data_IF_571838345001
#
_entry.id   IF_571838345001
#
_cell.length_a   1.000
_cell.length_b   1.000
_cell.length_c   1.000
_cell.angle_alpha   90.00
_cell.angle_beta   90.00
_cell.angle_gamma   90.00
#
_symmetry.space_group_name_H-M   'P 1'
#
loop_
_entity.id
_entity.type
_entity.pdbx_description
1 polymer ?
#
# COMPACT_ATOMS: atom_id res chain seq x y z
N UNK A 1 -18.12 -1.07 5.82
CA UNK A 1 -19.75 -0.42 6.90
C UNK A 1 -18.75 0.54 8.15
N UNK A 2 -19.82 1.13 8.61
CA UNK A 2 -19.33 2.27 9.62
C UNK A 2 -19.40 1.23 10.91
N UNK A 3 -18.07 0.92 11.18
CA UNK A 3 -18.01 0.35 12.38
C UNK A 3 -17.81 1.31 13.75
N UNK A 4 -18.92 0.89 14.40
CA UNK A 4 -19.21 1.64 16.04
C UNK A 4 -18.57 0.67 17.27
N UNK A 5 -18.57 1.15 18.49
CA UNK A 5 -17.50 0.17 19.02
C UNK A 5 -18.31 -0.92 19.43
N UNK A 6 -19.85 -1.41 19.63
CA UNK A 6 -20.18 -2.92 19.29
C UNK A 6 -19.97 -3.55 18.31
N UNK A 7 -19.87 -3.15 17.24
CA UNK A 7 -19.79 -4.14 16.17
C UNK A 7 -18.55 -4.36 15.95
N UNK A 8 -17.59 -3.43 16.42
CA UNK A 8 -16.19 -3.77 16.38
C UNK A 8 -15.89 -5.10 17.40
N UNK A 9 -16.50 -4.91 18.69
CA UNK A 9 -16.15 -6.38 19.98
C UNK A 9 -16.85 -7.55 19.15
N UNK A 10 -17.95 -7.22 18.34
CA UNK A 10 -18.59 -8.43 17.63
C UNK A 10 -18.02 -9.39 16.49
N UNK A 11 -17.22 -8.17 15.68
CA UNK A 11 -16.54 -8.61 14.78
C UNK A 11 -14.92 -9.11 14.93
N UNK A 12 -14.46 -8.92 16.52
CA UNK A 12 -13.50 -9.35 17.22
C UNK A 12 -13.95 -10.59 18.01
N UNK A 13 -15.08 -10.88 17.81
CA UNK A 13 -15.26 -12.43 18.54
C UNK A 13 -15.86 -13.07 17.22
N UNK A 14 -16.32 -13.08 16.44
CA UNK A 14 -16.64 -13.88 15.42
C UNK A 14 -15.10 -14.26 14.67
N UNK A 15 -14.10 -13.05 14.83
CA UNK A 15 -12.87 -13.49 14.29
C UNK A 15 -12.01 -14.57 14.88
N UNK A 16 -12.40 -14.01 16.18
CA UNK A 16 -11.54 -15.31 17.02
C UNK A 16 -11.69 -16.77 16.87
N UNK A 17 -13.52 -16.90 16.91
CA UNK A 17 -14.19 -18.15 16.80
C UNK A 17 -13.92 -18.53 15.34
N UNK A 18 -14.34 -17.77 14.36
CA UNK A 18 -13.86 -18.23 12.80
C UNK A 18 -12.65 -18.90 12.58
N UNK A 19 -11.51 -17.77 13.17
CA UNK A 19 -9.74 -18.25 13.41
C UNK A 19 -9.68 -20.05 13.79
N UNK A 20 -10.36 -20.24 14.70
CA UNK A 20 -10.43 -21.62 15.68
C UNK A 20 -10.98 -22.63 14.73
N UNK A 21 -12.36 -22.11 14.35
CA UNK A 21 -12.72 -22.92 13.61
C UNK A 21 -12.02 -23.16 12.12
N UNK A 22 -11.56 -22.58 11.59
CA UNK A 22 -10.73 -22.86 9.91
C UNK A 22 -9.19 -23.59 10.65
N UNK A 23 -8.94 -23.59 11.77
CA UNK A 23 -7.48 -24.01 11.82
C UNK A 23 -8.16 -25.33 12.45
N UNK A 24 -8.81 -25.80 13.17
CA UNK A 24 -9.15 -26.97 13.77
C UNK A 24 -10.30 -27.45 13.59
N UNK A 25 -11.44 -27.12 13.02
CA UNK A 25 -12.43 -28.24 12.50
C UNK A 25 -12.61 -28.30 10.86
N UNK A 26 -12.23 -27.40 10.37
CA UNK A 26 -12.03 -28.00 8.58
C UNK A 26 -10.59 -28.51 8.36
N UNK A 27 -10.56 -29.69 7.35
CA UNK A 27 -9.83 -30.51 7.41
C UNK A 27 -9.97 -30.62 5.58
N UNK A 28 -9.47 -29.12 4.78
CA UNK A 28 -9.02 -29.17 3.37
C UNK A 28 -8.00 -28.56 3.12
N UNK A 29 -7.42 -29.56 2.15
CA UNK A 29 -5.73 -29.13 1.84
C UNK A 29 -6.07 -27.32 1.41
N UNK A 30 -7.03 -27.35 0.59
CA UNK A 30 -7.19 -25.69 -0.30
C UNK A 30 -6.88 -24.86 0.34
N UNK A 31 -7.42 -25.16 1.59
CA UNK A 31 -7.57 -24.00 2.95
C UNK A 31 -6.08 -24.12 3.46
N UNK A 32 -5.54 -24.49 3.39
CA UNK A 32 -3.63 -24.54 3.76
C UNK A 32 -2.87 -23.40 3.33
N UNK A 33 -2.59 -23.26 4.76
CA UNK A 33 -2.13 -21.09 4.74
C UNK A 33 -3.32 -20.08 4.25
N UNK A 34 -4.27 -20.28 4.25
CA UNK A 34 -5.29 -19.18 4.29
C UNK A 34 -4.72 -18.33 5.95
N UNK A 35 -4.91 -17.39 5.32
CA UNK A 35 -4.87 -16.51 6.94
C UNK A 35 -6.23 -15.31 6.66
N UNK A 36 -6.50 -15.07 7.83
CA UNK A 36 -7.50 -14.51 8.10
C UNK A 36 -7.27 -13.16 8.01
N UNK A 37 -7.32 -12.18 8.13
CA UNK A 37 -6.96 -10.89 7.83
C UNK A 37 -8.11 -9.61 8.32
N UNK A 38 -8.98 -9.63 8.15
CA UNK A 38 -10.08 -9.37 9.19
C UNK A 38 -11.73 -9.30 8.50
N UNK A 39 -12.31 -9.53 9.38
CA UNK A 39 -13.86 -9.67 9.76
C UNK A 39 -14.96 -8.38 10.15
N UNK A 40 -15.62 -7.69 9.46
CA UNK A 40 -16.71 -6.83 9.67
C UNK A 40 -17.98 -7.42 9.86
N UNK A 41 -18.89 -7.11 10.68
CA UNK A 41 -20.60 -7.92 10.73
C UNK A 41 -20.79 -6.15 10.75
N UNK A 42 -22.31 -6.22 10.20
CA UNK A 42 -23.19 -5.49 10.19
C UNK A 42 -24.01 -5.72 11.82
N UNK A 43 -24.46 -4.56 12.00
CA UNK A 43 -25.26 -4.16 13.18
C UNK A 43 -25.90 -4.96 14.33
N UNK A 44 -27.15 -5.67 12.96
CA UNK A 44 -27.71 -6.60 13.20
C UNK A 44 -27.30 -7.64 12.98
N UNK A 45 -26.03 -8.04 12.55
CA UNK A 45 -25.45 -9.25 12.79
C UNK A 45 -26.32 -10.47 11.65
N UNK A 46 -26.86 -9.57 10.83
CA UNK A 46 -27.68 -10.02 9.38
C UNK A 46 -26.41 -10.91 8.31
N UNK A 47 -25.40 -10.02 8.03
CA UNK A 47 -24.23 -10.05 7.38
C UNK A 47 -22.99 -10.29 7.90
N UNK A 48 -22.13 -11.18 7.94
CA UNK A 48 -20.50 -10.70 8.27
C UNK A 48 -19.59 -10.84 6.79
N UNK A 49 -18.42 -9.92 6.39
CA UNK A 49 -17.50 -9.85 5.44
C UNK A 49 -16.64 -10.08 6.06
N UNK A 50 -15.81 -11.44 5.39
CA UNK A 50 -14.67 -12.29 6.35
C UNK A 50 -13.51 -11.55 4.94
N UNK A 51 -12.66 -11.43 5.31
CA UNK A 51 -10.98 -10.56 4.58
C UNK A 51 -10.17 -11.92 5.25
N UNK A 52 -10.01 -12.74 3.73
CA UNK A 52 -8.86 -13.65 3.70
C UNK A 52 -7.64 -13.41 2.76
N UNK A 53 -6.60 -13.47 2.82
CA UNK A 53 -5.17 -13.54 2.24
C UNK A 53 -4.54 -15.28 1.69
N UNK A 54 -4.50 -15.46 0.85
CA UNK A 54 -3.60 -16.36 0.56
C UNK A 54 -2.92 -16.40 -1.25
N UNK A 55 -2.29 -17.05 -1.43
CA UNK A 55 -1.22 -17.37 -2.40
C UNK A 55 -2.08 -16.51 -3.92
N UNK A 56 -1.59 -16.00 -4.52
CA UNK A 56 -2.07 -14.99 -5.42
C UNK A 56 -2.93 -16.04 -6.86
N UNK A 57 -2.11 -16.89 -7.43
CA UNK A 57 -2.54 -18.52 -8.02
C UNK A 57 -4.00 -18.94 -7.66
N UNK A 58 -3.89 -19.10 -6.21
CA UNK A 58 -4.71 -20.32 -5.54
C UNK A 58 -6.21 -19.23 -4.82
N UNK A 59 -6.74 -18.17 -5.55
CA UNK A 59 -7.59 -17.22 -5.00
C UNK A 59 -9.01 -17.76 -5.32
N UNK A 60 -9.16 -18.27 -6.23
CA UNK A 60 -10.42 -19.13 -6.86
C UNK A 60 -10.86 -20.15 -6.51
N UNK A 61 -9.82 -20.61 -6.59
CA UNK A 61 -9.84 -22.75 -5.38
C UNK A 61 -10.09 -22.42 -3.86
N UNK A 62 -9.24 -21.37 -3.05
CA UNK A 62 -9.78 -21.29 -1.94
C UNK A 62 -10.81 -20.15 -1.42
N UNK A 63 -11.72 -19.22 -2.86
CA UNK A 63 -12.80 -18.64 -2.35
C UNK A 63 -14.04 -20.08 -2.51
N UNK A 64 -13.73 -20.89 -3.91
CA UNK A 64 -14.46 -22.13 -3.86
C UNK A 64 -14.76 -23.02 -2.38
N UNK A 65 -13.97 -23.16 -2.00
CA UNK A 65 -13.80 -24.52 -0.93
C UNK A 65 -14.63 -23.68 0.11
N UNK A 66 -13.85 -22.37 0.57
CA UNK A 66 -14.73 -21.81 1.76
C UNK A 66 -16.21 -21.65 1.73
N UNK A 67 -16.93 -20.88 0.09
CA UNK A 67 -17.96 -21.17 -0.33
C UNK A 67 -18.90 -22.38 -0.08
N UNK A 68 -18.15 -23.83 -0.53
CA UNK A 68 -18.52 -25.07 0.13
C UNK A 68 -18.90 -25.41 1.42
N UNK A 69 -17.69 -24.90 2.28
CA UNK A 69 -17.67 -25.14 3.43
C UNK A 69 -18.44 -23.76 4.31
N UNK A 70 -18.60 -22.98 3.71
CA UNK A 70 -19.48 -22.05 4.41
C UNK A 70 -20.96 -22.36 5.04
N UNK A 71 -21.68 -23.75 4.53
CA UNK A 71 -22.42 -24.17 5.70
C UNK A 71 -22.15 -24.64 6.97
N UNK A 72 -21.43 -26.03 6.87
CA UNK A 72 -20.45 -26.13 8.14
C UNK A 72 -19.93 -25.04 8.92
N UNK A 73 -18.85 -24.13 8.36
CA UNK A 73 -18.57 -22.92 9.00
C UNK A 73 -19.63 -22.63 10.23
N UNK A 74 -20.53 -22.04 9.07
CA UNK A 74 -21.81 -21.35 9.90
C UNK A 74 -22.26 -21.94 11.15
N UNK A 75 -22.26 -23.72 10.86
CA UNK A 75 -23.33 -24.58 12.02
C UNK A 75 -22.28 -24.24 12.85
N UNK A 76 -20.92 -24.42 12.68
CA UNK A 76 -19.88 -24.50 14.33
C UNK A 76 -20.09 -22.78 14.80
N UNK A 77 -19.72 -22.12 13.96
CA UNK A 77 -20.15 -20.40 14.30
C UNK A 77 -21.25 -20.66 15.52
N UNK A 78 -22.36 -21.47 14.84
CA UNK A 78 -23.92 -21.24 15.93
C UNK A 78 -23.73 -21.80 17.12
N UNK A 79 -22.51 -23.01 17.05
CA UNK A 79 -22.51 -23.30 18.63
C UNK A 79 -21.34 -22.57 19.08
N UNK A 80 -20.47 -22.53 18.82
CA UNK A 80 -19.39 -21.23 19.60
C UNK A 80 -20.03 -20.01 19.55
N UNK A 81 -20.70 -19.29 18.96
CA UNK A 81 -21.31 -18.07 19.01
C UNK A 81 -22.55 -18.16 19.85
N UNK A 82 -22.78 -17.54 21.02
CA UNK A 82 -24.18 -17.39 22.12
C UNK A 82 -24.94 -16.24 21.06
N UNK A 83 -25.18 -15.95 19.73
CA UNK A 83 -25.82 -15.54 19.15
C UNK A 83 -27.37 -16.14 18.73
N UNK A 84 -28.57 -15.09 18.84
CA UNK A 84 -29.28 -15.66 18.09
C UNK A 84 -29.45 -15.68 17.32
N UNK A 85 -28.53 -15.10 16.12
CA UNK A 85 -28.84 -15.27 14.79
C UNK A 85 -27.57 -15.08 14.40
N UNK A 86 -27.19 -16.43 13.35
CA UNK A 86 -25.60 -16.42 13.15
C UNK A 86 -25.79 -15.80 11.71
N UNK A 87 -24.58 -14.58 11.38
CA UNK A 87 -24.78 -13.71 10.01
C UNK A 87 -24.52 -14.71 8.70
N UNK A 88 -25.38 -14.00 7.61
CA UNK A 88 -25.09 -15.08 6.63
C UNK A 88 -23.24 -14.35 6.44
N UNK A 89 -22.52 -15.51 5.80
CA UNK A 89 -20.78 -15.36 5.42
C UNK A 89 -20.71 -14.69 4.19
N UNK A 90 -20.05 -13.80 3.95
CA UNK A 90 -19.48 -13.23 2.51
C UNK A 90 -17.81 -13.03 2.86
N UNK A 91 -17.19 -14.30 1.89
CA UNK A 91 -16.20 -14.54 2.00
C UNK A 91 -15.20 -13.70 0.99
N UNK A 92 -14.57 -12.47 0.87
CA UNK A 92 -13.13 -12.32 0.19
C UNK A 92 -11.95 -12.01 0.35
N UNK A 93 -11.17 -12.01 -0.95
CA UNK A 93 -9.77 -12.36 -1.10
C UNK A 93 -9.29 -10.70 -1.13
N UNK A 94 -8.52 -10.53 0.39
CA UNK A 94 -7.77 -9.36 0.81
C UNK A 94 -6.42 -9.57 -0.23
N UNK A 95 -6.55 -8.43 -1.18
CA UNK A 95 -5.11 -8.75 -2.09
C UNK A 95 -4.60 -6.78 -1.28
N UNK A 96 -4.90 -6.29 -0.19
CA UNK A 96 -3.84 -5.29 0.60
C UNK A 96 -2.30 -6.04 0.74
N UNK A 97 -2.55 -7.46 0.97
CA UNK A 97 -0.97 -8.00 0.99
C UNK A 97 -0.27 -7.91 0.09
N UNK A 98 -0.62 -8.24 -1.22
CA UNK A 98 0.12 -8.18 -2.62
C UNK A 98 0.18 -7.01 -2.88
N UNK A 99 -0.40 -6.26 -3.01
CA UNK A 99 -0.28 -4.74 -3.26
C UNK A 99 1.28 -4.24 -2.06
N UNK A 100 1.21 -4.24 -0.85
CA UNK A 100 2.38 -4.18 0.23
C UNK A 100 3.24 -4.49 -0.38
N UNK A 101 3.04 -5.80 -0.71
CA UNK A 101 4.62 -6.59 -1.17
C UNK A 101 5.02 -6.07 -2.00
N UNK A 102 4.38 -5.47 -3.37
CA UNK A 102 4.60 -5.29 -4.86
C UNK A 102 5.55 -3.31 -4.10
N UNK A 103 5.05 -2.70 -3.58
CA UNK A 103 5.02 -0.98 -3.21
C UNK A 103 6.70 -1.50 -2.59
N UNK A 104 6.82 -2.44 -1.65
CA UNK A 104 7.60 -3.08 -0.50
C UNK A 104 9.01 -3.02 -1.39
N UNK A 105 8.45 -3.89 -2.56
CA UNK A 105 9.79 -4.47 -3.80
C UNK A 105 10.32 -3.08 -4.65
N UNK A 106 9.06 -2.08 -4.68
CA UNK A 106 9.62 -1.28 -5.14
C UNK A 106 10.39 -0.07 -4.90
N UNK A 107 10.21 -0.07 -3.65
CA UNK A 107 11.00 1.00 -2.43
C UNK A 107 12.02 -0.32 -2.03
N UNK A 108 12.62 -0.90 -2.51
CA UNK A 108 14.17 -1.58 -2.31
C UNK A 108 14.62 -1.06 -3.45
N UNK A 109 14.33 -0.48 -4.52
CA UNK A 109 15.05 -0.03 -5.97
C UNK A 109 14.94 1.48 -5.89
N UNK A 110 14.93 2.32 -4.94
CA UNK A 110 14.69 3.72 -4.14
C UNK A 110 16.73 4.01 -5.01
N UNK A 111 16.99 4.85 -5.66
CA UNK A 111 18.17 5.18 -6.36
C UNK A 111 18.51 6.21 -5.28
N UNK A 112 20.03 6.37 -4.91
CA UNK A 112 20.40 7.12 -4.14
C UNK A 112 20.25 8.89 -3.93
N UNK A 113 19.60 9.25 -5.06
CA UNK A 113 19.07 10.13 -5.24
C UNK A 113 18.15 10.67 -4.89
N UNK A 114 17.54 10.06 -3.97
CA UNK A 114 16.55 10.21 -3.10
C UNK A 114 16.89 9.98 -1.80
N UNK A 115 17.98 9.53 -1.50
CA UNK A 115 18.60 9.35 0.10
C UNK A 115 19.27 11.04 0.47
N UNK A 116 18.95 11.98 -0.28
CA UNK A 116 19.50 13.28 0.62
C UNK A 116 18.73 13.63 1.33
N UNK A 117 19.20 13.64 3.11
CA UNK A 117 18.96 14.61 4.08
C UNK A 117 18.00 15.52 3.74
N UNK A 118 16.95 15.81 3.87
CA UNK A 118 16.13 17.27 4.06
C UNK A 118 16.24 17.53 5.43
N UNK A 119 15.92 19.10 5.25
CA UNK A 119 15.21 20.03 6.14
C UNK A 119 14.22 19.83 7.16
N UNK A 120 13.65 20.81 7.66
CA UNK A 120 11.95 20.91 8.16
C UNK A 120 10.91 21.72 7.17
N UNK A 121 11.28 21.99 6.50
CA UNK A 121 11.17 22.87 5.24
C UNK A 121 11.21 21.73 3.65
N UNK A 122 12.08 20.31 3.74
CA UNK A 122 11.69 20.02 2.60
C UNK A 122 12.79 19.52 1.74
N UNK A 123 13.77 20.80 1.93
CA UNK A 123 14.89 21.03 0.98
C UNK A 123 16.42 20.28 1.08
N UNK A 124 17.15 19.46 0.36
CA UNK A 124 17.47 19.02 0.47
C UNK A 124 19.28 19.47 1.05
N UNK A 125 19.57 18.65 2.10
CA UNK A 125 21.23 18.71 2.77
C UNK A 125 22.08 19.17 1.60
N UNK A 126 22.33 19.91 1.86
CA UNK A 126 24.10 19.92 0.47
C UNK A 126 24.78 19.61 2.14
N UNK A 127 25.93 18.83 2.10
CA UNK A 127 26.93 18.36 2.59
C UNK A 127 27.96 19.05 2.21
N UNK A 128 28.02 20.63 2.76
CA UNK A 128 29.34 21.51 2.68
C UNK A 128 30.88 21.02 2.20
N UNK A 129 30.83 19.93 2.35
CA UNK A 129 32.89 19.65 2.02
C UNK A 129 33.02 19.62 0.84
N UNK A 130 32.17 20.02 -0.24
CA UNK A 130 32.66 20.08 -1.76
C UNK A 130 32.44 21.30 -1.83
N UNK A 131 32.26 22.30 -1.16
CA UNK A 131 32.55 23.91 -1.65
C UNK A 131 33.90 24.26 -1.42
N UNK A 132 34.78 23.98 -2.31
CA UNK A 132 36.11 23.79 -2.46
C UNK A 132 36.77 23.48 -3.63
N UNK A 133 36.48 24.15 -4.65
CA UNK A 133 37.06 24.91 -5.93
C UNK A 133 36.50 25.55 -7.09
N UNK A 134 36.37 26.22 -7.45
CA UNK A 134 36.16 27.34 -8.43
C UNK A 134 34.84 27.77 -8.58
N UNK A 135 34.28 29.13 -8.58
CA UNK A 135 34.67 29.70 -9.00
C UNK A 135 34.55 31.79 -8.41
N UNK A 136 35.51 32.22 -7.85
CA UNK A 136 35.32 33.92 -7.36
C UNK A 136 36.11 34.35 -8.86
N UNK A 137 34.93 34.82 -9.32
CA UNK A 137 35.23 36.37 -9.92
C UNK A 137 33.91 37.11 -10.03
N UNK A 138 33.40 38.15 -8.95
CA UNK A 138 32.84 39.40 -9.64
C UNK A 138 34.12 40.32 -9.77
N UNK A 139 33.69 40.70 -10.91
CA UNK A 139 33.96 41.59 -11.40
C UNK A 139 33.48 42.98 -11.60
N UNK A 140 32.91 44.31 -11.69
CA UNK A 140 31.97 45.30 -12.00
C UNK A 140 33.07 46.27 -11.93
N UNK A 141 33.09 46.86 -13.23
CA UNK A 141 33.48 48.26 -13.64
C UNK A 141 35.37 48.61 -14.18
N UNK A 142 35.14 49.19 -14.93
CA UNK A 142 35.24 50.61 -15.20
C UNK A 142 35.61 50.74 -16.79
N UNK A 143 35.22 51.49 -17.21
CA UNK A 143 35.24 52.25 -18.63
C UNK A 143 36.56 52.85 -19.07
N UNK A 144 36.68 53.04 -20.57
CA UNK A 144 36.81 54.01 -21.55
C UNK A 144 38.05 53.23 -22.79
N UNK A 145 37.74 53.81 -23.84
CA UNK A 145 37.81 54.23 -25.23
C UNK A 145 39.24 53.58 -25.45
N UNK A 146 39.72 53.22 -26.98
CA UNK A 146 39.74 54.25 -28.00
C UNK A 146 40.27 53.32 -28.81
N UNK A 147 39.68 53.82 -30.68
CA UNK A 147 40.28 53.19 -32.04
C UNK A 147 40.35 52.17 -32.19
N UNK A 148 39.33 51.84 -33.28
CA UNK A 148 38.89 52.03 -34.63
C UNK A 148 40.18 50.85 -35.38
N UNK A 149 39.16 50.14 -36.73
CA UNK A 149 39.76 49.45 -37.76
C UNK A 149 39.09 48.71 -37.78
N UNK A 150 38.29 48.19 -38.75
CA UNK A 150 37.90 48.78 -40.22
C UNK A 150 37.46 47.39 -41.12
N UNK A 151 36.97 48.12 -42.12
CA UNK A 151 36.17 47.07 -42.90
C UNK A 151 35.72 45.13 -42.65
N UNK A 152 35.29 44.85 -43.40
CA UNK A 152 34.39 45.39 -45.00
C UNK A 152 33.82 43.81 -45.05
N UNK A 153 32.59 44.63 -45.91
CA UNK A 153 31.60 43.33 -46.91
C UNK A 153 30.75 42.48 -46.29
N UNK A 154 29.76 41.77 -47.05
CA UNK A 154 28.73 42.49 -47.76
C UNK A 154 27.28 41.64 -47.41
N UNK A 155 26.40 42.24 -47.71
CA UNK A 155 25.03 41.74 -48.89
C UNK A 155 25.00 40.44 -48.37
N UNK A 156 23.26 39.83 -48.18
CA UNK A 156 21.98 41.21 -48.65
C UNK A 156 21.06 40.31 -48.36
N UNK A 157 20.34 40.81 -47.48
CA UNK A 157 18.89 41.26 -48.43
C UNK A 157 17.45 40.21 -48.56
N UNK A 158 16.37 40.57 -47.84
CA UNK A 158 14.95 40.27 -48.07
C UNK A 158 14.35 38.94 -48.56
N UNK A 159 13.40 38.95 -48.61
CA UNK A 159 12.06 39.78 -48.29
C UNK A 159 11.21 39.14 -47.67
#
# INVERSE_FOLDING_TARGET
MKQNSVTRRLSAQLREKLGYILLFEIADPRLDLVTLTGVEVTQDRSFARIFVSCEGDRYEEVLEALNSAKGRIRSLLARALDWRVTPELEFRIDRSTDEAERIARALENVPETLSVAKDDEGYPLVDDETANADDLSADADEALADEAYAADDEEGARA
#
